data_IF_136968939206
#
_entry.id   IF_136968939206
#
_cell.length_a   1.000
_cell.length_b   1.000
_cell.length_c   1.000
_cell.angle_alpha   90.00
_cell.angle_beta   90.00
_cell.angle_gamma   90.00
#
_symmetry.space_group_name_H-M   'P 1'
#
loop_
_entity.id
_entity.type
_entity.pdbx_description
1 polymer ?
#
# COMPACT_ATOMS: atom_id res chain seq x y z
N UNK A 1 -15.35 29.29 -4.24
CA UNK A 1 -14.13 28.50 -3.10
C UNK A 1 -14.18 27.01 -3.95
N UNK A 2 -12.93 26.51 -4.46
CA UNK A 2 -12.50 25.52 -5.15
C UNK A 2 -12.80 24.33 -4.48
N UNK A 3 -13.21 22.81 -4.83
CA UNK A 3 -13.47 22.05 -3.73
C UNK A 3 -12.54 21.36 -3.68
N UNK A 4 -12.53 20.89 -2.09
CA UNK A 4 -11.26 19.98 -1.46
C UNK A 4 -10.85 18.86 -2.34
N UNK A 5 -9.85 18.47 -2.18
CA UNK A 5 -8.89 17.45 -3.06
C UNK A 5 -8.93 16.06 -2.11
N UNK A 6 -10.29 15.31 -2.89
CA UNK A 6 -9.97 14.25 -2.03
C UNK A 6 -9.15 13.01 -2.48
N UNK A 7 -8.56 12.73 -1.68
CA UNK A 7 -7.36 11.60 -1.83
C UNK A 7 -8.40 10.03 -1.34
N UNK A 8 -7.91 9.45 -2.23
CA UNK A 8 -8.23 8.04 -1.32
C UNK A 8 -7.59 6.54 -1.73
N UNK A 9 -7.08 5.61 -0.26
CA UNK A 9 -6.77 4.73 -0.46
C UNK A 9 -7.52 3.62 -0.23
N UNK A 10 -7.65 2.34 -1.21
CA UNK A 10 -8.12 1.16 -0.58
C UNK A 10 -7.35 0.34 -1.43
N UNK A 11 -7.11 -1.38 -0.39
CA UNK A 11 -6.95 -2.30 -0.65
C UNK A 11 -8.19 -3.17 -1.45
N UNK A 12 -8.10 -3.49 -2.40
CA UNK A 12 -9.72 -3.54 -3.48
C UNK A 12 -9.47 -5.36 -3.52
N UNK A 13 -8.51 -6.02 -2.82
CA UNK A 13 -8.57 -7.51 -3.50
C UNK A 13 -8.82 -8.28 -4.65
N UNK A 14 -8.11 -7.30 -5.79
CA UNK A 14 -8.39 -7.81 -6.83
C UNK A 14 -7.09 -8.17 -7.96
N UNK A 15 -6.53 -9.47 -7.14
CA UNK A 15 -5.80 -10.27 -7.31
C UNK A 15 -6.38 -11.56 -7.77
N UNK A 16 -5.90 -12.55 -8.40
CA UNK A 16 -6.61 -13.58 -8.74
C UNK A 16 -4.87 -14.95 -8.43
N UNK A 17 -5.41 -16.25 -8.87
CA UNK A 17 -4.12 -16.75 -8.20
C UNK A 17 -3.40 -16.94 -9.43
N UNK A 18 -4.02 -16.75 -10.95
CA UNK A 18 -3.25 -17.31 -12.07
C UNK A 18 -2.48 -15.79 -12.69
N UNK A 19 -1.63 -15.85 -13.58
CA UNK A 19 -1.04 -15.12 -14.42
C UNK A 19 -2.45 -14.63 -15.46
N UNK A 20 -2.54 -13.45 -15.39
CA UNK A 20 -2.99 -12.71 -16.43
C UNK A 20 -5.28 -12.85 -16.16
N UNK A 21 -5.13 -13.61 -15.05
CA UNK A 21 -7.03 -13.91 -14.82
C UNK A 21 -7.43 -12.91 -14.65
N UNK A 22 -7.15 -11.85 -14.14
CA UNK A 22 -7.67 -10.33 -13.67
C UNK A 22 -8.24 -9.71 -14.88
N UNK A 23 -6.65 -9.82 -15.94
CA UNK A 23 -7.01 -9.12 -17.07
C UNK A 23 -7.88 -9.57 -17.73
N UNK A 24 -8.42 -11.44 -17.80
CA UNK A 24 -9.40 -12.24 -18.48
C UNK A 24 -11.03 -11.97 -18.01
N UNK A 25 -11.10 -11.60 -16.50
CA UNK A 25 -12.00 -10.64 -15.72
C UNK A 25 -12.69 -9.93 -16.28
N UNK A 26 -11.87 -8.88 -16.22
CA UNK A 26 -12.21 -7.82 -16.57
C UNK A 26 -12.55 -6.68 -17.92
N UNK A 27 -12.13 -8.01 -18.97
CA UNK A 27 -12.58 -8.31 -20.44
C UNK A 27 -13.70 -9.48 -20.94
N UNK A 28 -14.34 -10.02 -19.59
CA UNK A 28 -15.66 -10.81 -19.46
C UNK A 28 -16.26 -9.73 -18.75
N UNK A 29 -17.64 -10.89 -18.42
CA UNK A 29 -18.62 -10.25 -17.92
C UNK A 29 -18.21 -9.81 -16.23
N UNK A 30 -17.26 -9.50 -16.04
CA UNK A 30 -16.86 -9.70 -14.55
C UNK A 30 -17.11 -10.36 -13.10
N UNK A 31 -16.73 -10.31 -12.19
CA UNK A 31 -17.12 -10.70 -10.72
C UNK A 31 -18.24 -9.79 -9.95
N UNK A 32 -18.86 -10.76 -8.98
CA UNK A 32 -19.34 -9.76 -8.26
C UNK A 32 -18.75 -8.91 -7.31
N UNK A 33 -17.56 -9.28 -7.15
CA UNK A 33 -16.72 -8.40 -6.23
C UNK A 33 -16.10 -7.25 -7.18
N UNK A 34 -15.67 -7.74 -8.28
CA UNK A 34 -15.45 -6.51 -9.43
C UNK A 34 -16.46 -5.15 -9.07
N UNK A 35 -17.44 -5.71 -9.62
CA UNK A 35 -19.01 -5.07 -9.63
C UNK A 35 -18.51 -3.98 -8.11
N UNK A 36 -18.96 -4.55 -7.11
CA UNK A 36 -18.75 -3.95 -5.73
C UNK A 36 -17.37 -3.28 -5.90
N UNK A 37 -16.35 -3.41 -5.88
CA UNK A 37 -15.52 -2.65 -6.08
C UNK A 37 -15.50 -0.81 -7.04
N UNK A 38 -16.23 -1.33 -8.34
CA UNK A 38 -16.41 -0.20 -9.09
C UNK A 38 -17.79 0.62 -8.45
N UNK A 39 -18.64 0.01 -7.70
CA UNK A 39 -19.48 0.98 -7.26
C UNK A 39 -19.00 1.69 -5.77
N UNK A 40 -18.55 1.29 -4.98
CA UNK A 40 -17.26 1.99 -3.40
C UNK A 40 -16.44 2.54 -4.52
N UNK A 41 -15.69 3.02 -5.60
CA UNK A 41 -14.76 3.92 -6.16
C UNK A 41 -15.94 4.77 -6.50
N UNK A 42 -17.18 4.58 -7.52
CA UNK A 42 -17.61 5.77 -7.77
C UNK A 42 -18.20 6.40 -6.76
N UNK A 43 -19.13 5.87 -5.92
CA UNK A 43 -19.70 6.57 -4.59
C UNK A 43 -18.21 7.63 -3.97
N UNK A 44 -16.98 6.90 -3.65
CA UNK A 44 -16.31 7.82 -3.10
C UNK A 44 -15.61 8.71 -4.40
N UNK A 45 -15.93 8.98 -5.55
CA UNK A 45 -15.27 9.83 -6.30
C UNK A 45 -14.27 10.75 -6.14
N UNK A 46 -12.99 10.19 -5.82
CA UNK A 46 -12.18 10.42 -5.10
C UNK A 46 -11.00 11.39 -6.60
N UNK A 47 -10.39 12.15 -6.12
CA UNK A 47 -9.83 12.96 -7.39
C UNK A 47 -7.92 12.40 -7.35
N UNK A 48 -7.56 11.17 -6.43
CA UNK A 48 -6.44 10.69 -6.40
C UNK A 48 -6.67 9.25 -5.70
N UNK A 49 -7.01 7.98 -6.44
CA UNK A 49 -7.70 6.66 -5.63
C UNK A 49 -5.87 6.20 -5.72
N UNK A 50 -5.43 5.76 -4.49
CA UNK A 50 -4.43 4.61 -4.30
C UNK A 50 -5.16 3.36 -3.85
N UNK A 51 -4.92 2.46 -5.04
CA UNK A 51 -5.13 1.26 -4.79
C UNK A 51 -4.02 -0.01 -4.58
N UNK A 52 -4.38 -0.43 -3.58
CA UNK A 52 -3.51 -2.21 -3.04
C UNK A 52 -4.29 -3.09 -3.95
N UNK A 53 -3.37 -4.07 -4.31
CA UNK A 53 -3.95 -5.25 -4.47
C UNK A 53 -4.54 -5.58 -5.75
N UNK A 54 -4.14 -4.60 -7.01
CA UNK A 54 -4.42 -4.89 -8.23
C UNK A 54 -3.74 -5.52 -8.68
N UNK A 55 -3.41 -6.63 -9.52
CA UNK A 55 -2.69 -7.48 -10.05
C UNK A 55 -2.07 -6.53 -11.18
N UNK A 56 -0.41 -6.81 -11.44
CA UNK A 56 0.30 -5.93 -12.01
C UNK A 56 0.17 -6.70 -13.18
N UNK A 57 0.33 -6.22 -14.34
CA UNK A 57 0.78 -6.92 -15.75
C UNK A 57 1.88 -5.80 -16.54
N UNK A 58 2.55 -6.02 -17.15
CA UNK A 58 3.41 -5.30 -18.16
C UNK A 58 2.97 -4.33 -19.06
N UNK A 59 1.95 -4.95 -19.55
CA UNK A 59 0.92 -3.80 -20.82
C UNK A 59 -0.04 -3.15 -20.09
N UNK A 60 0.04 -3.08 -18.79
CA UNK A 60 -0.87 -2.34 -17.87
C UNK A 60 -2.47 -2.45 -18.15
N UNK A 61 -2.91 -3.54 -18.79
CA UNK A 61 -4.19 -4.27 -18.95
C UNK A 61 -5.24 -4.28 -17.99
N UNK A 62 -4.66 -4.72 -16.65
CA UNK A 62 -5.47 -4.73 -15.66
C UNK A 62 -5.60 -3.24 -15.05
N UNK A 63 -4.78 -2.42 -14.96
CA UNK A 63 -5.40 -0.91 -14.38
C UNK A 63 -6.23 -0.31 -15.41
N UNK A 64 -5.84 -0.41 -17.18
CA UNK A 64 -6.14 0.07 -18.15
C UNK A 64 -7.89 -0.11 -17.98
N UNK A 65 -7.98 -1.61 -18.37
CA UNK A 65 -9.56 -2.16 -18.13
C UNK A 65 -10.36 -1.73 -17.09
N UNK A 66 -9.63 -1.50 -15.92
CA UNK A 66 -10.44 -1.32 -14.53
C UNK A 66 -11.19 0.10 -14.69
N UNK A 67 -10.08 1.08 -15.12
CA UNK A 67 -10.39 2.79 -15.44
C UNK A 67 -11.29 2.99 -16.44
N UNK A 68 -10.89 2.24 -17.73
CA UNK A 68 -11.72 2.61 -19.08
C UNK A 68 -12.55 2.11 -19.48
N UNK A 69 -12.72 0.81 -18.91
CA UNK A 69 -13.82 0.07 -18.89
C UNK A 69 -15.12 -0.01 -18.23
N UNK A 70 -14.72 -0.53 -16.87
CA UNK A 70 -15.48 -0.85 -15.59
C UNK A 70 -15.72 0.37 -14.99
N UNK A 71 -14.78 1.22 -14.68
CA UNK A 71 -15.32 3.02 -13.88
C UNK A 71 -15.81 3.40 -15.29
N UNK A 72 -15.59 3.67 -16.37
CA UNK A 72 -15.79 4.27 -17.37
C UNK A 72 -17.41 3.93 -17.60
N UNK A 73 -18.25 2.82 -17.29
CA UNK A 73 -19.44 3.12 -17.14
C UNK A 73 -20.10 3.68 -16.47
N UNK A 74 -19.87 4.06 -15.53
CA UNK A 74 -20.44 4.34 -14.14
C UNK A 74 -20.16 6.11 -13.62
N UNK A 75 -19.07 6.76 -14.02
CA UNK A 75 -18.32 7.74 -13.84
C UNK A 75 -17.08 7.81 -14.89
N UNK A 76 -16.77 9.60 -15.02
CA UNK A 76 -15.83 9.61 -16.30
C UNK A 76 -14.40 9.19 -15.64
N UNK A 77 -13.58 8.28 -16.55
CA UNK A 77 -12.42 7.64 -16.48
C UNK A 77 -11.18 8.82 -15.90
N UNK A 78 -10.68 8.23 -14.93
CA UNK A 78 -9.24 9.12 -14.60
C UNK A 78 -7.89 9.31 -15.92
N UNK A 79 -7.87 10.43 -16.34
CA UNK A 79 -7.07 10.89 -17.32
C UNK A 79 -5.48 10.52 -17.34
N UNK A 80 -5.00 10.30 -15.70
CA UNK A 80 -3.52 9.94 -15.32
C UNK A 80 -3.69 8.27 -14.42
N UNK A 81 -2.97 7.77 -14.78
CA UNK A 81 -2.71 6.42 -14.07
C UNK A 81 -1.49 6.08 -14.23
N UNK A 82 -1.12 5.49 -13.02
CA UNK A 82 0.49 4.95 -12.68
C UNK A 82 0.50 3.92 -12.27
N UNK A 83 1.05 2.87 -12.78
CA UNK A 83 1.50 1.00 -11.98
C UNK A 83 2.62 0.83 -12.89
N UNK A 84 3.55 -0.17 -11.72
CA UNK A 84 4.61 -0.59 -11.79
C UNK A 84 5.14 -1.71 -11.48
N UNK A 85 5.66 -2.52 -12.18
CA UNK A 85 6.51 -4.07 -11.37
C UNK A 85 6.37 -3.84 -9.50
N UNK A 86 6.56 -4.72 -8.86
CA UNK A 86 6.24 -5.31 -7.84
C UNK A 86 7.00 -6.54 -7.31
N UNK A 87 7.31 -6.57 -5.92
CA UNK A 87 8.33 -7.84 -5.87
C UNK A 87 7.72 -9.01 -5.39
N UNK A 88 6.52 -9.09 -5.37
CA UNK A 88 5.56 -10.08 -5.47
C UNK A 88 5.33 -11.46 -6.69
N UNK A 89 5.70 -12.46 -6.20
CA UNK A 89 5.86 -13.54 -6.89
C UNK A 89 7.21 -13.79 -7.62
N UNK A 90 8.27 -12.63 -7.89
CA UNK A 90 9.09 -12.36 -8.57
C UNK A 90 9.93 -13.56 -7.70
N UNK A 91 11.08 -14.56 -8.75
CA UNK A 91 11.75 -15.56 -8.10
C UNK A 91 13.02 -14.81 -7.94
N UNK A 92 13.50 -14.89 -6.53
CA UNK A 92 14.24 -14.30 -5.97
C UNK A 92 15.91 -15.74 -6.20
N UNK A 93 15.64 -16.47 -6.50
CA UNK A 93 16.46 -17.82 -7.09
C UNK A 93 17.09 -18.33 -5.27
N UNK A 94 16.40 -18.02 -4.10
CA UNK A 94 16.76 -18.39 -3.46
C UNK A 94 16.09 -19.01 -2.52
N UNK A 95 16.18 -19.13 -1.35
CA UNK A 95 14.95 -20.08 -0.19
C UNK A 95 15.13 -19.09 0.87
N UNK A 96 14.29 -18.12 1.06
CA UNK A 96 13.78 -17.23 1.66
C UNK A 96 13.21 -17.39 2.74
N UNK A 97 12.99 -18.42 2.78
CA UNK A 97 11.55 -18.58 3.79
C UNK A 97 12.32 -20.55 4.72
N UNK A 98 13.51 -20.63 4.30
CA UNK A 98 14.68 -22.13 4.89
C UNK A 98 13.22 -22.90 4.73
N UNK A 99 12.63 -23.43 4.16
CA UNK A 99 11.51 -24.43 4.28
C UNK A 99 12.28 -25.63 3.77
N UNK A 100 12.62 -26.48 4.72
CA UNK A 100 13.48 -27.77 4.41
C UNK A 100 12.75 -28.49 2.79
N UNK A 101 11.26 -28.69 2.55
CA UNK A 101 10.44 -29.17 1.94
C UNK A 101 10.61 -28.61 0.60
N UNK A 102 11.53 -27.69 0.09
CA UNK A 102 11.31 -27.43 -1.09
C UNK A 102 12.52 -28.15 -1.64
N UNK A 103 12.08 -28.77 -2.56
CA UNK A 103 13.23 -29.78 -3.24
C UNK A 103 14.19 -28.78 -3.94
N UNK A 104 15.44 -29.61 -3.91
CA UNK A 104 16.59 -28.92 -4.68
C UNK A 104 16.41 -27.97 -5.95
N UNK A 105 16.54 -26.71 -5.92
CA UNK A 105 16.42 -25.97 -6.45
C UNK A 105 15.30 -25.02 -6.59
N UNK A 106 14.10 -25.49 -6.22
CA UNK A 106 12.54 -24.34 -5.83
C UNK A 106 13.11 -22.93 -5.00
N UNK A 107 13.11 -21.65 -5.45
CA UNK A 107 13.37 -20.65 -5.13
C UNK A 107 11.74 -19.78 -4.45
N UNK A 108 12.30 -19.57 -3.54
CA UNK A 108 11.20 -18.78 -2.60
C UNK A 108 10.79 -17.28 -3.48
N UNK A 109 9.81 -16.60 -3.47
CA UNK A 109 9.50 -15.28 -4.26
C UNK A 109 10.26 -14.11 -3.24
N UNK A 110 10.90 -12.89 -4.18
CA UNK A 110 11.44 -11.55 -2.77
C UNK A 110 10.06 -11.22 -2.29
N UNK A 111 8.87 -11.15 -2.34
CA UNK A 111 7.73 -10.85 -1.82
C UNK A 111 6.44 -11.86 -2.05
N UNK A 112 6.09 -12.45 -1.10
CA UNK A 112 4.60 -13.59 -1.38
C UNK A 112 3.93 -13.55 -2.15
N UNK A 113 3.36 -14.13 -3.34
CA UNK A 113 2.88 -14.42 -4.60
C UNK A 113 2.95 -15.47 -5.56
N UNK A 114 2.07 -16.19 -6.12
CA UNK A 114 2.19 -17.38 -6.86
C UNK A 114 2.61 -16.68 -8.60
N UNK A 115 2.37 -15.08 -8.74
CA UNK A 115 3.49 -15.15 -9.99
C UNK A 115 3.95 -13.44 -9.55
N UNK A 116 5.17 -13.02 -10.87
CA UNK A 116 5.49 -11.45 -11.00
C UNK A 116 4.30 -10.83 -10.93
N UNK A 117 4.13 -9.69 -10.15
CA UNK A 117 2.98 -8.52 -9.99
C UNK A 117 1.50 -9.38 -9.65
N UNK A 118 1.45 -10.22 -8.81
CA UNK A 118 0.16 -10.69 -8.09
C UNK A 118 0.24 -10.05 -6.82
N UNK A 119 -1.20 -9.38 -6.36
CA UNK A 119 -1.09 -8.26 -5.64
C UNK A 119 -0.12 -7.02 -5.62
N UNK A 120 -0.52 -6.39 -6.78
CA UNK A 120 0.30 -5.24 -7.33
C UNK A 120 -0.63 -4.12 -6.83
N UNK A 121 0.02 -2.86 -7.47
CA UNK A 121 -0.29 -1.49 -7.05
C UNK A 121 -0.92 -0.56 -8.05
N UNK A 122 -1.63 0.32 -7.74
CA UNK A 122 -1.96 1.04 -9.08
C UNK A 122 -2.72 2.81 -8.19
N UNK A 123 -2.12 4.14 -9.01
CA UNK A 123 -2.97 5.48 -8.99
C UNK A 123 -3.69 5.03 -9.75
N UNK A 124 -4.65 6.22 -9.53
CA UNK A 124 -5.34 6.75 -10.69
C UNK A 124 -6.33 8.17 -10.23
N UNK A 125 -5.72 9.16 -10.96
CA UNK A 125 -5.55 10.67 -10.99
C UNK A 125 -6.30 11.52 -11.62
N UNK A 126 -6.86 12.39 -11.41
CA UNK A 126 -7.43 13.79 -12.20
C UNK A 126 -6.49 14.36 -12.09
N UNK A 127 -5.36 14.73 -11.08
CA UNK A 127 -4.01 15.23 -11.01
C UNK A 127 -2.87 15.16 -11.98
N UNK A 128 -2.41 15.82 -12.66
CA UNK A 128 -1.57 14.97 -13.66
C UNK A 128 -0.10 14.58 -13.29
N UNK A 129 0.16 13.17 -13.50
CA UNK A 129 1.36 12.43 -12.79
C UNK A 129 2.42 12.76 -13.41
N UNK A 130 3.43 13.25 -12.65
CA UNK A 130 4.60 13.78 -13.72
C UNK A 130 5.75 12.56 -13.51
N UNK A 131 5.66 11.80 -14.38
CA UNK A 131 6.21 10.26 -14.63
C UNK A 131 7.58 10.24 -14.33
N UNK A 132 8.59 11.52 -15.23
CA UNK A 132 9.46 11.59 -14.94
C UNK A 132 10.28 12.07 -13.47
N UNK A 133 9.92 12.51 -13.00
CA UNK A 133 9.83 13.09 -11.40
C UNK A 133 9.74 11.75 -10.51
N UNK A 134 8.92 10.82 -10.68
CA UNK A 134 8.51 9.96 -10.01
C UNK A 134 9.60 8.90 -9.87
N UNK A 135 9.60 8.03 -8.74
CA UNK A 135 10.73 7.43 -7.95
C UNK A 135 9.91 6.05 -7.29
N UNK A 136 10.91 5.08 -7.79
CA UNK A 136 10.26 3.73 -7.50
C UNK A 136 11.45 2.92 -6.38
N UNK A 137 11.37 2.34 -5.71
CA UNK A 137 12.52 1.62 -4.75
C UNK A 137 12.16 0.14 -4.54
N UNK A 138 11.44 -0.35 -5.56
CA UNK A 138 11.27 -1.52 -6.08
C UNK A 138 12.44 -2.53 -5.59
N UNK A 139 13.86 -2.25 -6.24
CA UNK A 139 14.85 -2.91 -6.00
C UNK A 139 16.08 -2.41 -5.05
N UNK A 140 15.73 -1.68 -4.15
CA UNK A 140 16.36 -0.81 -2.67
C UNK A 140 16.74 -2.12 -1.95
N UNK A 141 17.69 -3.04 -1.37
CA UNK A 141 18.28 -4.11 -0.56
C UNK A 141 18.23 -3.86 0.39
N UNK A 142 17.59 -4.40 1.11
CA UNK A 142 17.41 -4.53 2.95
C UNK A 142 18.59 -4.19 3.87
N UNK A 143 19.49 -5.04 3.34
CA UNK A 143 21.02 -4.76 3.62
C UNK A 143 21.53 -3.36 3.84
N UNK A 144 21.41 -2.90 2.46
CA UNK A 144 21.20 -1.48 2.65
C UNK A 144 20.96 -0.22 3.73
N UNK A 145 19.83 -0.74 4.13
CA UNK A 145 18.95 0.12 5.21
C UNK A 145 20.52 0.16 6.04
N UNK A 146 20.46 1.39 6.64
CA UNK A 146 21.70 1.38 7.74
C UNK A 146 20.95 1.19 9.25
N UNK A 147 21.31 -0.08 10.38
CA UNK A 147 20.79 -0.72 10.94
C UNK A 147 19.88 -1.17 10.88
N UNK A 148 18.96 -1.82 9.34
CA UNK A 148 18.10 -2.59 9.31
C UNK A 148 18.26 -3.98 10.52
N UNK A 149 16.48 -4.36 10.60
CA UNK A 149 16.00 -4.72 11.81
C UNK A 149 16.07 -6.37 11.20
N UNK A 150 17.23 -7.02 10.32
CA UNK A 150 17.58 -8.15 10.03
C UNK A 150 17.13 -9.37 10.83
N UNK A 151 16.28 -10.33 10.42
CA UNK A 151 15.97 -11.38 11.25
C UNK A 151 16.68 -12.55 11.90
N UNK A 152 16.78 -13.18 13.15
CA UNK A 152 17.24 -13.84 13.67
C UNK A 152 16.57 -15.39 14.39
N UNK A 153 17.38 -16.49 14.18
CA UNK A 153 16.94 -17.55 15.13
C UNK A 153 17.05 -16.96 16.51
N UNK A 154 16.00 -17.93 17.31
CA UNK A 154 15.90 -17.59 18.42
C UNK A 154 17.31 -17.77 19.27
N UNK A 155 18.70 -18.57 18.93
CA UNK A 155 18.96 -18.61 19.58
C UNK A 155 20.64 -17.14 18.86
N UNK A 156 20.10 -16.11 18.65
CA UNK A 156 20.62 -15.04 17.73
C UNK A 156 21.14 -15.52 16.67
N UNK A 157 21.29 -16.22 16.58
CA UNK A 157 22.19 -16.84 14.92
C UNK A 157 21.44 -15.82 13.96
N UNK A 158 22.19 -15.30 12.41
CA UNK A 158 21.36 -14.92 11.79
C UNK A 158 20.58 -15.55 10.58
N UNK A 159 19.04 -15.45 10.44
CA UNK A 159 18.19 -16.09 9.81
C UNK A 159 18.62 -16.18 8.12
N UNK A 160 19.58 -14.80 7.59
CA UNK A 160 19.57 -14.53 6.16
C UNK A 160 21.19 -14.68 6.24
N UNK A 161 21.73 -15.32 5.30
CA UNK A 161 23.41 -15.32 4.98
C UNK A 161 23.09 -13.89 3.77
N UNK A 162 24.80 -14.19 3.49
CA UNK A 162 25.12 -12.68 2.39
C UNK A 162 24.87 -12.54 1.53
N UNK A 163 24.18 -14.04 0.92
CA UNK A 163 23.91 -14.18 -0.35
C UNK A 163 22.33 -13.63 -0.60
N UNK A 164 21.89 -14.16 0.56
CA UNK A 164 20.15 -13.64 0.61
C UNK A 164 19.96 -12.35 0.56
N UNK A 165 20.45 -11.65 1.47
CA UNK A 165 20.63 -10.48 1.29
C UNK A 165 21.18 -9.43 0.14
N UNK A 166 21.96 -10.23 -0.97
CA UNK A 166 22.31 -9.83 -2.03
C UNK A 166 21.67 -9.71 -3.00
N UNK A 167 20.35 -10.61 -2.81
CA UNK A 167 19.38 -10.27 -3.92
C UNK A 167 17.66 -9.64 -3.08
N UNK A 168 17.83 -9.24 -1.85
CA UNK A 168 16.29 -9.41 -0.77
C UNK A 168 16.31 -8.15 -0.75
N UNK A 169 15.43 -7.27 -1.57
CA UNK A 169 14.54 -5.39 -1.39
C UNK A 169 14.28 -5.70 0.22
N UNK A 170 14.36 -4.68 0.70
CA UNK A 170 12.80 -4.31 1.62
C UNK A 170 11.95 -4.35 1.64
N UNK A 171 11.32 -3.79 0.22
CA UNK A 171 10.46 -3.83 -0.28
C UNK A 171 9.72 -5.04 -0.70
N UNK A 172 8.42 -5.34 -0.03
CA UNK A 172 7.83 -7.03 -0.33
C UNK A 172 6.84 -6.55 -1.59
N UNK A 173 6.54 -5.34 -1.58
CA UNK A 173 5.80 -5.27 -2.75
C UNK A 173 6.69 -3.95 -3.80
N UNK A 174 6.60 -2.85 -3.26
CA UNK A 174 7.20 -1.35 -4.01
C UNK A 174 7.22 -0.74 -3.08
N UNK A 175 7.89 0.52 -3.15
CA UNK A 175 7.71 2.13 -2.33
C UNK A 175 7.64 3.36 -4.04
N UNK A 176 6.62 3.92 -3.44
CA UNK A 176 6.65 4.71 -4.44
C UNK A 176 6.80 6.01 -4.04
N UNK A 177 7.44 7.24 -4.53
CA UNK A 177 7.20 8.46 -4.22
C UNK A 177 6.48 9.09 -6.04
N UNK A 178 5.38 9.51 -5.73
CA UNK A 178 5.09 10.01 -7.20
C UNK A 178 4.37 11.48 -6.87
N UNK A 179 4.84 11.63 -7.81
CA UNK A 179 4.68 13.55 -8.25
C UNK A 179 3.53 13.73 -8.83
N UNK A 180 2.77 14.78 -8.02
CA UNK A 180 1.23 15.09 -8.81
C UNK A 180 0.97 16.98 -9.18
N UNK A 181 1.37 17.18 -9.84
CA UNK A 181 0.93 18.40 -9.93
C UNK A 181 0.16 19.13 -10.03
N UNK A 182 -0.37 19.42 -8.73
CA UNK A 182 -1.47 19.94 -8.27
C UNK A 182 -1.98 21.40 -8.98
N UNK A 183 -2.75 22.39 -8.79
CA UNK A 183 -3.16 23.54 -9.06
C UNK A 183 -1.98 25.11 -9.16
N UNK A 184 -1.12 24.39 -7.37
CA UNK A 184 -0.74 25.57 -7.56
C UNK A 184 0.53 24.80 -7.24
N UNK A 185 0.73 24.11 -6.58
CA UNK A 185 2.01 23.32 -6.60
C UNK A 185 2.17 21.91 -6.64
N UNK A 186 3.30 21.39 -7.00
CA UNK A 186 3.61 20.00 -7.07
C UNK A 186 3.31 19.40 -5.23
N UNK A 187 2.79 18.11 -5.53
CA UNK A 187 2.96 17.23 -4.19
C UNK A 187 3.53 15.74 -4.37
N UNK A 188 4.13 15.08 -3.13
CA UNK A 188 4.17 13.68 -3.34
C UNK A 188 3.41 13.23 -2.56
N UNK A 189 3.29 11.93 -3.58
CA UNK A 189 2.53 10.82 -2.70
C UNK A 189 3.15 9.66 -2.74
N UNK A 190 3.53 9.31 -1.65
CA UNK A 190 4.16 7.97 -1.08
C UNK A 190 3.73 6.97 -0.95
N UNK A 191 3.20 5.73 -1.45
CA UNK A 191 2.80 4.63 -1.89
C UNK A 191 3.17 3.56 -1.95
N UNK A 192 3.04 2.66 -0.59
CA UNK A 192 3.77 1.43 -0.30
C UNK A 192 2.04 0.28 -0.11
N UNK A 193 2.72 -0.80 -0.03
CA UNK A 193 1.76 -2.08 0.19
C UNK A 193 2.60 -2.96 1.37
N UNK A 194 3.58 -2.95 2.59
CA UNK A 194 4.07 -3.64 3.09
C UNK A 194 3.69 -4.91 2.99
N UNK A 195 4.64 -5.83 4.10
CA UNK A 195 4.32 -7.32 3.81
C UNK A 195 3.49 -7.20 5.06
N UNK A 196 2.04 -8.07 5.29
CA UNK A 196 1.79 -8.54 6.60
C UNK A 196 2.94 -8.64 7.62
N UNK A 197 3.05 -8.53 8.72
CA UNK A 197 3.75 -8.91 9.86
C UNK A 197 3.12 -9.63 10.82
N UNK A 198 3.15 -11.18 10.12
CA UNK A 198 2.46 -12.68 10.11
C UNK A 198 2.62 -13.44 9.28
N UNK A 199 2.48 -15.15 9.40
CA UNK A 199 2.55 -15.73 8.28
C UNK A 199 4.33 -15.96 8.40
N UNK A 200 5.19 -16.16 9.46
CA UNK A 200 6.49 -16.03 9.88
C UNK A 200 6.87 -17.52 11.01
N UNK A 201 7.83 -18.29 10.89
CA UNK A 201 8.38 -18.63 11.84
C UNK A 201 8.61 -17.86 13.15
N UNK A 202 9.39 -18.73 14.50
CA UNK A 202 10.10 -17.99 15.30
C UNK A 202 11.13 -16.83 15.32
N UNK A 203 11.59 -17.22 13.64
CA UNK A 203 12.62 -15.78 13.20
C UNK A 203 11.87 -14.50 13.18
N UNK A 204 10.57 -14.55 12.78
CA UNK A 204 9.45 -13.50 12.49
C UNK A 204 9.90 -12.31 11.65
N UNK A 205 10.06 -12.84 10.43
CA UNK A 205 11.29 -12.67 9.01
C UNK A 205 9.54 -10.99 8.73
N UNK A 206 8.76 -11.25 8.86
CA UNK A 206 8.02 -10.98 8.04
C UNK A 206 7.19 -9.11 9.36
N UNK A 207 7.62 -9.31 10.38
CA UNK A 207 7.50 -8.69 11.62
C UNK A 207 8.44 -7.70 11.23
N UNK A 208 9.64 -8.02 10.88
CA UNK A 208 10.85 -7.65 10.74
C UNK A 208 10.67 -6.57 9.88
N UNK A 209 10.35 -6.84 8.67
CA UNK A 209 10.25 -6.46 7.14
C UNK A 209 9.62 -5.75 7.35
N UNK A 210 8.46 -5.81 7.66
CA UNK A 210 7.12 -4.97 7.76
C UNK A 210 7.37 -3.55 8.44
N UNK A 211 8.44 -3.54 10.08
CA UNK A 211 8.59 -2.45 10.72
C UNK A 211 10.06 -1.79 9.67
N UNK A 212 11.07 -2.41 9.05
CA UNK A 212 11.48 -1.52 7.65
C UNK A 212 11.02 -1.45 6.89
N UNK A 213 10.11 -1.83 6.61
CA UNK A 213 9.31 -1.17 5.21
C UNK A 213 8.29 0.31 5.82
N UNK A 214 8.12 0.43 6.62
CA UNK A 214 7.36 1.89 7.52
C UNK A 214 8.46 2.11 7.81
N UNK A 215 9.70 2.18 8.63
CA UNK A 215 10.98 2.70 8.62
C UNK A 215 11.42 3.60 7.43
N UNK A 216 11.32 2.72 6.35
CA UNK A 216 11.41 3.40 5.00
C UNK A 216 10.75 4.90 4.78
N UNK A 217 9.59 5.00 5.26
CA UNK A 217 9.05 6.00 5.13
C UNK A 217 9.25 7.17 6.17
N UNK A 218 10.11 7.03 7.54
CA UNK A 218 10.36 7.62 8.18
C UNK A 218 11.46 8.27 8.05
N UNK A 219 12.54 7.05 7.33
CA UNK A 219 13.79 7.84 7.17
C UNK A 219 14.07 8.66 5.93
N UNK A 220 13.17 8.08 4.78
CA UNK A 220 12.67 8.78 3.59
C UNK A 220 12.13 10.55 3.69
N UNK A 221 11.06 10.72 4.37
CA UNK A 221 11.09 11.78 5.36
C UNK A 221 11.45 12.37 6.16
N UNK A 222 12.46 12.25 7.07
CA UNK A 222 12.94 12.51 7.39
C UNK A 222 14.41 13.33 6.34
N UNK A 223 14.72 12.65 5.56
CA UNK A 223 15.71 12.66 4.37
C UNK A 223 16.89 12.86 4.37
N UNK A 224 16.78 11.24 4.65
CA UNK A 224 17.37 10.37 4.65
C UNK A 224 18.75 10.15 3.54
N UNK A 225 19.99 9.86 3.27
CA UNK A 225 20.81 9.98 2.31
C UNK A 225 20.63 8.58 1.86
N UNK A 226 20.34 7.31 2.14
CA UNK A 226 20.68 5.99 2.09
C UNK A 226 19.99 5.42 0.69
N UNK A 227 18.50 6.02 0.42
CA UNK A 227 17.94 5.57 0.04
C UNK A 227 18.13 5.84 -1.71
N UNK A 228 18.37 4.80 -2.24
CA UNK A 228 18.60 4.91 -3.54
C UNK A 228 17.17 4.28 -4.88
N UNK A 229 16.65 5.35 -5.36
CA UNK A 229 15.55 4.98 -6.18
C UNK A 229 16.10 3.63 -7.35
N UNK A 230 15.57 2.98 -8.41
CA UNK A 230 15.54 2.05 -9.27
C UNK A 230 16.00 2.83 -10.42
N UNK A 231 16.28 3.99 -10.26
CA UNK A 231 16.76 5.03 -11.98
C UNK A 231 18.48 5.40 -10.89
N UNK A 232 18.69 4.73 -9.68
CA UNK A 232 19.80 5.08 -9.11
C UNK A 232 20.21 6.64 -8.83
N UNK A 233 18.91 7.16 -8.29
CA UNK A 233 18.96 8.72 -7.79
C UNK A 233 19.37 8.41 -5.91
N UNK A 234 19.75 9.19 -5.50
CA UNK A 234 20.26 9.00 -4.00
C UNK A 234 19.29 10.07 -3.68
N UNK A 235 18.80 9.88 -1.90
CA UNK A 235 18.81 10.27 -1.55
C UNK A 235 17.18 10.44 -1.09
N UNK A 236 16.77 11.14 0.04
CA UNK A 236 15.01 11.32 1.22
C UNK A 236 14.33 12.51 0.20
N UNK A 237 13.25 12.72 0.64
CA UNK A 237 12.12 13.72 0.55
C UNK A 237 12.88 14.85 1.09
N UNK A 238 13.06 16.06 0.01
CA UNK A 238 13.31 17.54 0.30
C UNK A 238 12.40 18.10 1.98
N UNK A 239 12.91 18.89 2.86
CA UNK A 239 12.42 18.93 3.96
C UNK A 239 11.01 20.32 3.52
N UNK A 240 10.94 20.55 2.66
CA UNK A 240 9.95 21.82 1.83
C UNK A 240 8.76 20.99 1.15
N UNK A 241 9.02 19.64 0.88
CA UNK A 241 8.31 18.99 -0.04
C UNK A 241 6.84 18.64 0.83
N UNK A 242 5.55 18.98 0.17
CA UNK A 242 4.41 18.36 0.07
C UNK A 242 4.08 16.74 -0.04
N UNK A 243 3.43 16.06 1.00
CA UNK A 243 3.70 14.80 0.86
C UNK A 243 2.26 14.64 1.39
N UNK A 244 1.38 13.37 0.27
CA UNK A 244 0.61 12.62 1.67
C UNK A 244 1.54 10.83 1.53
N UNK A 245 1.35 10.17 2.44
CA UNK A 245 1.42 8.83 2.58
C UNK A 245 0.59 7.88 2.48
N UNK A 246 0.38 7.12 1.53
CA UNK A 246 -1.13 6.15 1.22
C UNK A 246 -0.98 5.21 1.31
N UNK A 247 -1.83 3.94 1.53
CA UNK A 247 -1.60 2.49 1.27
C UNK A 247 -2.01 1.59 2.44
N UNK A 248 -2.21 0.87 2.14
CA UNK A 248 -2.43 -0.43 3.26
C UNK A 248 -0.72 -1.04 4.09
N UNK A 249 -0.57 0.23 4.92
CA UNK A 249 0.74 -0.58 5.63
C UNK A 249 0.98 -1.77 6.80
N UNK A 250 -0.41 -2.49 6.91
CA UNK A 250 -0.39 -3.34 7.41
C UNK A 250 0.11 -3.72 8.93
N UNK A 251 -0.24 -2.56 9.27
CA UNK A 251 0.26 -2.72 10.78
C UNK A 251 -0.72 -1.28 11.50
N UNK A 252 -1.29 -1.70 12.68
CA UNK A 252 -2.34 -0.90 13.52
C UNK A 252 -1.34 -0.77 14.50
N UNK A 253 -1.40 0.58 14.82
CA UNK A 253 -0.93 1.03 16.54
C UNK A 253 -1.50 0.38 17.65
N UNK A 254 -2.28 0.20 17.71
CA UNK A 254 -3.37 -0.86 19.06
C UNK A 254 -2.83 -2.31 19.03
N UNK A 255 -3.32 -3.23 17.98
CA UNK A 255 -3.03 -4.17 17.81
C UNK A 255 -2.32 -5.16 16.50
N UNK A 256 -2.60 -6.05 16.65
CA UNK A 256 -1.80 -7.01 15.71
C UNK A 256 -0.05 -7.48 15.82
N UNK A 257 0.27 -8.27 15.42
CA UNK A 257 1.90 -8.75 15.28
C UNK A 257 3.14 -7.39 15.03
N UNK A 258 3.10 -6.25 14.34
CA UNK A 258 3.66 -5.42 14.10
C UNK A 258 4.19 -4.94 15.11
N UNK A 259 5.90 -4.98 14.63
CA UNK A 259 6.89 -4.07 15.51
C UNK A 259 6.59 -3.41 16.43
N UNK A 260 6.51 -3.57 17.28
CA UNK A 260 6.03 -2.42 18.61
C UNK A 260 6.82 -1.07 18.25
N UNK A 261 5.86 0.21 17.89
CA UNK A 261 6.98 1.51 17.72
C UNK A 261 6.63 1.34 16.40
N UNK A 262 6.39 0.51 15.01
CA UNK A 262 7.34 0.99 13.78
C UNK A 262 5.76 1.63 13.30
N UNK A 263 4.80 1.65 13.00
CA UNK A 263 3.66 2.39 12.45
C UNK A 263 3.55 3.96 13.37
N UNK A 264 3.66 3.68 14.63
CA UNK A 264 3.99 5.02 16.02
C UNK A 264 4.68 5.80 15.20
N UNK A 265 6.05 5.60 15.31
CA UNK A 265 7.11 6.37 14.65
C UNK A 265 6.80 7.10 13.33
N UNK A 266 6.25 6.53 12.27
CA UNK A 266 5.47 7.27 11.18
C UNK A 266 4.84 8.15 11.68
N UNK A 267 3.67 7.90 12.63
CA UNK A 267 2.49 8.62 13.00
C UNK A 267 2.70 9.93 13.61
N UNK A 268 3.83 9.83 14.78
CA UNK A 268 4.53 10.59 15.63
C UNK A 268 5.65 11.67 14.54
N UNK A 269 5.34 11.15 13.30
CA UNK A 269 6.78 11.61 12.60
C UNK A 269 6.64 13.38 12.67
N UNK A 270 7.68 14.28 12.76
CA UNK A 270 7.01 15.77 12.93
C UNK A 270 7.04 16.35 11.43
N UNK A 271 7.14 16.19 10.27
CA UNK A 271 6.18 16.40 9.24
C UNK A 271 5.21 15.51 8.71
N UNK A 272 4.61 14.79 9.73
CA UNK A 272 3.25 14.02 9.55
C UNK A 272 2.39 14.87 10.22
N UNK A 273 1.02 14.41 9.37
CA UNK A 273 -0.31 15.22 10.64
C UNK A 273 -0.77 13.70 10.98
N UNK A 274 -1.17 13.29 11.88
CA UNK A 274 -1.65 11.99 11.76
C UNK A 274 -3.41 12.63 12.37
N UNK A 275 -4.31 11.60 11.06
CA UNK A 275 -5.34 11.63 10.94
C UNK A 275 -6.11 10.48 11.42
N UNK A 276 -7.07 10.53 12.60
CA UNK A 276 -8.31 9.69 12.88
C UNK A 276 -9.49 9.66 12.20
N UNK A 277 -9.42 8.74 11.00
CA UNK A 277 -10.75 8.58 10.19
C UNK A 277 -11.24 7.44 10.51
N UNK A 278 -12.65 8.17 11.16
CA UNK A 278 -13.49 7.03 11.60
C UNK A 278 -14.45 6.36 10.62
N UNK A 279 -15.46 5.30 11.11
CA UNK A 279 -16.69 4.90 10.47
C UNK A 279 -17.28 4.35 11.56
N UNK A 280 -18.80 4.32 11.34
CA UNK A 280 -19.87 3.72 12.45
C UNK A 280 -19.78 1.95 12.23
N UNK A 281 -19.59 1.47 10.99
CA UNK A 281 -19.50 -0.14 10.42
C UNK A 281 -18.39 -0.62 11.16
N UNK A 282 -17.38 0.41 11.70
CA UNK A 282 -16.01 -0.47 12.22
C UNK A 282 -16.26 -1.22 13.67
N UNK A 283 -16.75 -0.54 14.55
CA UNK A 283 -16.80 -0.32 15.86
C UNK A 283 -17.68 -1.91 16.36
N UNK A 284 -18.79 -2.69 15.60
CA UNK A 284 -19.14 -3.85 16.14
C UNK A 284 -18.03 -4.76 16.02
N UNK A 285 -17.15 -4.60 15.22
CA UNK A 285 -16.43 -5.57 13.86
C UNK A 285 -15.32 -6.64 15.68
N UNK A 286 -14.56 -6.06 15.87
CA UNK A 286 -13.56 -6.03 17.67
C UNK A 286 -13.86 -4.78 18.47
N UNK A 287 -15.09 -4.41 19.43
CA UNK A 287 -15.24 -3.62 20.14
C UNK A 287 -14.75 -3.70 21.51
N UNK A 288 -13.83 -5.03 21.81
CA UNK A 288 -12.90 -5.27 22.45
C UNK A 288 -11.52 -4.39 22.52
N UNK A 289 -11.06 -4.08 21.09
CA UNK A 289 -10.03 -3.54 20.87
C UNK A 289 -9.94 -2.00 20.60
N UNK A 290 -9.36 -0.85 21.66
CA UNK A 290 -9.03 0.19 21.48
C UNK A 290 -9.66 1.02 20.16
N UNK A 291 -9.87 1.87 19.82
CA UNK A 291 -10.62 2.62 18.54
C UNK A 291 -10.83 2.01 17.92
N UNK A 292 -11.72 0.77 18.17
CA UNK A 292 -12.61 0.19 17.20
C UNK A 292 -13.13 0.64 16.14
N UNK A 293 -13.58 1.98 16.04
CA UNK A 293 -14.50 3.12 14.98
C UNK A 293 -13.45 3.52 13.84
N UNK A 294 -12.01 3.16 14.09
CA UNK A 294 -11.08 3.57 13.19
C UNK A 294 -10.45 2.16 12.07
N UNK A 295 -11.21 0.73 12.86
CA UNK A 295 -10.73 -0.13 11.93
C UNK A 295 -11.05 0.14 10.39
N UNK A 296 -10.12 -0.30 9.58
CA UNK A 296 -9.95 -0.75 7.75
C UNK A 296 -10.19 -1.62 7.67
N UNK A 297 -9.98 -2.57 8.16
CA UNK A 297 -9.99 -4.05 8.25
C UNK A 297 -11.10 -4.78 8.78
N UNK A 298 -11.81 -6.20 8.21
CA UNK A 298 -12.86 -6.85 8.65
C UNK A 298 -12.35 -7.81 9.39
N UNK A 299 -10.84 -8.23 10.10
CA UNK A 299 -10.49 -8.46 11.21
C UNK A 299 -9.88 -7.59 12.38
N UNK A 300 -10.56 -6.79 12.19
CA UNK A 300 -10.86 -5.59 13.57
C UNK A 300 -9.32 -5.11 13.56
N UNK A 301 -8.83 -4.45 12.27
CA UNK A 301 -7.65 -3.58 12.70
C UNK A 301 -7.30 -2.79 11.96
N UNK A 302 -6.64 -1.33 11.80
CA UNK A 302 -6.60 0.01 11.27
C UNK A 302 -4.90 -0.55 10.45
N UNK A 303 -5.17 -1.17 9.17
CA UNK A 303 -4.43 -1.19 8.28
C UNK A 303 -3.89 0.17 7.42
N UNK A 304 -4.96 0.49 6.71
CA UNK A 304 -4.78 1.64 5.91
C UNK A 304 -5.10 3.03 5.87
N UNK A 305 -3.80 4.00 5.25
CA UNK A 305 -3.48 5.05 6.03
C UNK A 305 -3.71 6.20 4.56
N UNK A 306 -3.97 7.62 4.53
CA UNK A 306 -3.74 8.70 4.33
C UNK A 306 -2.84 9.06 5.06
N UNK A 307 -1.85 10.03 5.57
CA UNK A 307 -0.80 10.44 6.14
C UNK A 307 -0.43 11.70 5.34
N UNK A 308 -1.21 12.53 5.73
CA UNK A 308 -0.80 13.94 4.80
C UNK A 308 0.55 14.83 5.52
N UNK A 309 1.61 15.43 4.73
CA UNK A 309 2.50 16.38 5.59
C UNK A 309 1.57 17.88 6.94
N UNK A 310 2.49 18.60 7.24
CA UNK A 310 2.21 19.56 8.29
C UNK A 310 1.64 20.89 7.07
N UNK A 311 1.82 20.71 5.27
CA UNK A 311 1.65 21.30 4.86
C UNK A 311 0.47 21.41 3.85
N UNK A 312 -0.38 20.64 4.80
CA UNK A 312 -2.29 20.34 4.49
C UNK A 312 -3.13 20.76 5.38
N UNK A 313 -3.76 21.97 4.95
CA UNK A 313 -5.45 21.70 5.90
C UNK A 313 -5.87 20.13 5.92
N UNK A 314 -5.78 19.80 6.62
CA UNK A 314 -7.25 18.61 7.06
C UNK A 314 -8.33 19.07 6.76
N UNK A 315 -9.39 18.46 6.16
CA UNK A 315 -10.94 18.98 5.75
C UNK A 315 -11.46 17.63 6.69
N UNK A 316 -12.30 16.91 5.62
CA UNK A 316 -12.93 15.82 6.83
C UNK A 316 -12.44 14.43 6.25
N UNK A 317 -12.20 13.41 6.96
CA UNK A 317 -11.51 12.38 6.88
C UNK A 317 -12.65 11.13 7.25
N UNK A 318 -12.71 9.53 6.79
CA UNK A 318 -13.55 8.98 7.28
C UNK A 318 -12.96 7.73 6.62
N UNK A 319 -13.62 6.23 7.43
CA UNK A 319 -13.66 4.86 6.50
C UNK A 319 -14.52 4.99 6.23
N UNK A 320 -14.75 4.18 4.44
CA UNK A 320 -16.36 3.98 3.77
C UNK A 320 -16.58 3.06 4.39
N UNK A 321 -17.18 2.46 5.64
CA UNK A 321 -17.57 1.12 6.32
C UNK A 321 -18.98 1.44 7.20
N UNK A 322 -20.14 1.36 6.15
CA UNK A 322 -21.75 2.04 6.71
C UNK A 322 -21.52 0.80 7.73
N UNK A 323 -22.76 1.37 8.59
CA UNK A 323 -23.64 0.09 9.26
C UNK A 323 -24.57 -1.04 8.96
N UNK A 324 -24.29 -2.44 9.68
CA UNK A 324 -25.10 -3.54 8.90
C UNK A 324 -26.11 -3.46 8.50
N UNK A 325 -27.02 -1.98 8.66
CA UNK A 325 -28.39 -1.76 8.31
C UNK A 325 -28.27 -0.96 7.15
N UNK A 326 -27.36 -0.71 6.73
CA UNK A 326 -27.04 0.22 5.33
C UNK A 326 -27.37 -0.53 4.19
N UNK A 327 -28.35 0.25 3.26
CA UNK A 327 -28.12 -0.93 2.24
C UNK A 327 -27.23 -1.08 1.11
N UNK A 328 -26.00 -0.26 1.66
CA UNK A 328 -24.32 -0.26 1.01
C UNK A 328 -23.66 -1.28 1.37
N UNK A 329 -23.90 -1.67 2.91
CA UNK A 329 -23.23 -2.68 3.17
C UNK A 329 -22.27 -4.13 2.53
N UNK A 330 -23.90 -4.56 2.25
CA UNK A 330 -23.84 -5.92 1.85
C UNK A 330 -22.19 -5.52 0.14
N UNK A 331 -22.12 -4.56 -0.30
CA UNK A 331 -21.10 -3.98 -1.41
C UNK A 331 -20.32 -3.61 -0.33
N UNK A 332 -19.83 -2.90 0.21
CA UNK A 332 -18.58 -2.68 0.43
C UNK A 332 -17.99 -3.89 1.38
N UNK A 333 -19.08 -5.12 1.96
CA UNK A 333 -18.70 -6.30 2.84
C UNK A 333 -18.41 -7.17 1.45
N UNK A 334 -18.45 -6.81 -0.13
CA UNK A 334 -18.44 -8.06 -1.24
C UNK A 334 -17.11 -7.41 -2.20
N UNK A 335 -17.11 -5.93 -1.96
CA UNK A 335 -15.50 -5.85 -2.47
C UNK A 335 -14.42 -5.86 -2.00
N UNK A 336 -14.58 -5.61 -0.64
CA UNK A 336 -13.34 -6.04 -0.07
C UNK A 336 -12.98 -6.26 0.67
N UNK A 337 -12.25 -7.45 2.19
CA UNK A 337 -11.79 -7.62 3.32
C UNK A 337 -11.26 -6.36 3.94
N UNK A 338 -10.84 -5.74 3.03
CA UNK A 338 -10.43 -4.29 3.45
C UNK A 338 -11.65 -2.89 3.48
N UNK A 339 -11.63 -1.72 3.81
CA UNK A 339 -12.19 -0.39 3.39
C UNK A 339 -11.68 0.92 2.85
N UNK A 340 -12.12 1.40 2.07
CA UNK A 340 -11.56 2.75 1.66
C UNK A 340 -11.46 3.43 3.00
N UNK A 341 -9.84 4.55 2.99
CA UNK A 341 -10.20 5.37 3.93
C UNK A 341 -9.70 6.56 3.08
N UNK A 342 -10.50 7.85 3.41
CA UNK A 342 -10.48 8.30 2.44
C UNK A 342 -10.39 10.11 3.17
N UNK A 343 -9.56 11.25 2.71
CA UNK A 343 -9.04 12.32 3.17
C UNK A 343 -9.38 13.92 1.98
N UNK A 344 -10.29 14.59 2.79
CA UNK A 344 -10.26 16.10 2.15
C UNK A 344 -9.86 16.72 2.71
N UNK A 345 -8.52 17.17 1.86
CA UNK A 345 -7.65 18.42 2.21
C UNK A 345 -7.27 19.63 1.43
N UNK A 346 -6.56 20.71 1.67
CA UNK A 346 -6.38 22.10 0.97
C UNK A 346 -5.14 21.62 1.03
N UNK A 347 -4.20 22.36 0.15
CA UNK A 347 -2.54 22.61 0.28
C UNK A 347 -2.51 24.42 0.76
N UNK A 348 -2.08 24.54 2.09
CA UNK A 348 -1.65 25.82 2.21
C UNK A 348 0.06 26.10 1.94
#
# INVERSE_FOLDING_TARGET
MTRPLRIVTFNVALFREEPMALVRELEGVGSAQLRAVVEVIRRLDADVLVLNELDYDDEHRALRLLNEVWLGRVMTPYPYAFTAPVNTGVPSGRDLVKDESLAVGRSSPLGFGAFPGQYGMAVLSRVPIDVEACRTFRQFLWRDMPGADLPRWPDGSAFYDADDLAVLPVSSKSHWDLVLRGEDRPFHLLVSHPTPPAFDGPERRNVCRNGDEIRFWVDYIGGAEYPVDDAGRRGGLSPDAAFVVAGDLNASPIAGDSRPGAIQALLGHARVQAVRPISPGAVGVRPDVADADQHTADWGMRSDYLLPSRHWRVGDTGVFWPVPEDPFAEVVARASDHRAVWLDCDRI
#
